data_IF_399593894056
#
_entry.id   IF_399593894056
#
_cell.length_a   1.000
_cell.length_b   1.000
_cell.length_c   1.000
_cell.angle_alpha   90.00
_cell.angle_beta   90.00
_cell.angle_gamma   90.00
#
_symmetry.space_group_name_H-M   'P 1'
#
loop_
_entity.id
_entity.type
_entity.pdbx_description
1 polymer ?
#
# COMPACT_ATOMS: atom_id res chain seq x y z
N UNK A 1 -13.98 -31.67 -3.47
CA UNK A 1 -13.91 -31.74 -2.12
C UNK A 1 -12.56 -30.68 -1.57
N UNK A 2 -13.29 -29.55 -1.17
CA UNK A 2 -11.77 -28.56 -0.25
C UNK A 2 -11.01 -29.86 0.38
N UNK A 3 -9.82 -29.88 -0.15
CA UNK A 3 -8.73 -30.85 1.06
C UNK A 3 -8.70 -30.22 1.92
N UNK A 4 -9.08 -30.33 2.77
CA UNK A 4 -9.06 -29.47 4.06
C UNK A 4 -7.51 -29.94 4.89
N UNK A 5 -6.70 -28.83 4.87
CA UNK A 5 -5.38 -28.67 5.76
C UNK A 5 -6.01 -29.18 7.03
N UNK A 6 -4.82 -29.77 7.71
CA UNK A 6 -4.75 -30.45 9.19
C UNK A 6 -3.88 -29.55 9.92
N UNK A 7 -4.51 -28.76 11.12
CA UNK A 7 -3.78 -28.30 12.27
C UNK A 7 -2.86 -28.70 13.01
N UNK A 8 -1.77 -28.87 13.07
CA UNK A 8 -0.78 -29.72 14.08
C UNK A 8 -0.47 -29.01 15.01
N UNK A 9 -0.21 -27.67 14.69
CA UNK A 9 0.04 -26.32 15.96
C UNK A 9 -0.48 -25.12 15.95
N UNK A 10 -0.73 -24.18 16.59
CA UNK A 10 -1.34 -22.91 16.83
C UNK A 10 -1.23 -22.41 17.41
N UNK A 11 -0.43 -21.13 17.74
CA UNK A 11 -0.27 -19.70 18.20
C UNK A 11 -0.64 -18.63 18.24
N UNK A 12 -1.43 -18.11 19.29
CA UNK A 12 -1.99 -16.37 19.07
C UNK A 12 -1.25 -15.61 19.49
N UNK A 13 -0.95 -14.65 18.83
CA UNK A 13 -0.05 -13.36 19.44
C UNK A 13 -0.73 -12.37 19.65
N UNK A 14 -0.79 -11.26 20.89
CA UNK A 14 -1.12 -10.49 21.17
C UNK A 14 -0.16 -9.17 21.17
N UNK A 15 0.09 -8.25 20.17
CA UNK A 15 1.39 -7.46 19.80
C UNK A 15 0.81 -6.37 20.08
N UNK A 16 1.69 -5.22 21.21
CA UNK A 16 1.74 -3.78 21.20
C UNK A 16 2.78 -3.61 20.84
N UNK A 17 2.88 -2.10 20.20
CA UNK A 17 4.37 -2.00 19.62
C UNK A 17 5.32 -0.91 21.03
N UNK A 18 4.11 -0.95 21.89
CA UNK A 18 5.75 -0.40 23.27
C UNK A 18 5.86 -1.67 23.67
N UNK A 19 5.37 -2.18 23.66
CA UNK A 19 6.00 -3.78 24.63
C UNK A 19 7.55 -4.90 23.73
N UNK A 20 7.77 -3.75 21.79
CA UNK A 20 8.54 -4.27 20.99
C UNK A 20 9.79 -4.38 21.68
N UNK A 21 10.76 -5.27 21.15
CA UNK A 21 12.15 -5.97 21.61
C UNK A 21 13.41 -4.93 21.01
N UNK A 22 12.42 -3.93 19.72
CA UNK A 22 13.96 -3.04 19.79
C UNK A 22 12.74 -2.28 18.47
N UNK A 23 13.40 -1.19 17.77
CA UNK A 23 13.09 -0.46 17.07
C UNK A 23 12.04 1.07 17.74
N UNK A 24 11.31 1.28 16.79
CA UNK A 24 9.80 2.34 16.87
C UNK A 24 8.67 1.34 16.98
N UNK A 25 8.02 2.70 17.19
CA UNK A 25 6.58 2.07 16.95
C UNK A 25 6.03 1.61 15.76
N UNK A 26 6.35 1.93 14.62
CA UNK A 26 6.38 2.16 13.30
C UNK A 26 7.10 0.86 12.78
N UNK A 27 7.91 0.39 13.15
CA UNK A 27 8.95 -0.38 12.69
C UNK A 27 9.63 -0.96 13.93
N UNK A 28 9.69 -2.00 14.02
CA UNK A 28 9.68 -2.73 15.26
C UNK A 28 10.04 -4.43 15.13
N UNK A 29 10.85 -5.18 16.11
CA UNK A 29 11.28 -6.20 16.35
C UNK A 29 10.49 -7.26 17.71
N UNK A 30 9.47 -7.93 17.43
CA UNK A 30 9.20 -9.20 18.03
C UNK A 30 10.15 -10.38 18.46
N UNK A 31 10.93 -10.42 19.56
CA UNK A 31 11.72 -11.79 19.82
C UNK A 31 11.07 -12.98 20.52
N UNK A 32 10.81 -13.64 20.16
CA UNK A 32 9.86 -15.22 21.01
C UNK A 32 10.63 -15.71 21.74
N UNK A 33 10.78 -15.61 23.15
CA UNK A 33 11.07 -16.55 24.13
C UNK A 33 11.95 -17.67 23.44
N UNK A 34 11.24 -18.84 22.84
CA UNK A 34 11.45 -19.68 22.11
C UNK A 34 11.10 -19.87 20.63
N UNK A 35 12.20 -20.97 20.12
CA UNK A 35 12.21 -20.59 18.84
C UNK A 35 10.73 -21.48 17.85
N UNK A 36 10.35 -21.01 16.89
CA UNK A 36 9.07 -21.69 16.51
C UNK A 36 9.60 -22.36 15.23
N UNK A 37 9.67 -23.54 15.70
CA UNK A 37 9.99 -24.50 14.68
C UNK A 37 8.80 -25.33 14.19
N UNK A 38 8.31 -25.66 12.22
CA UNK A 38 7.53 -26.60 12.06
C UNK A 38 8.11 -28.27 12.82
N UNK A 39 6.98 -28.88 13.45
CA UNK A 39 7.32 -30.24 14.19
C UNK A 39 7.09 -31.31 13.33
N UNK A 40 6.59 -31.08 12.01
CA UNK A 40 6.19 -32.07 10.81
C UNK A 40 7.11 -31.61 9.38
N UNK A 41 7.80 -32.43 8.80
CA UNK A 41 8.53 -32.91 7.67
C UNK A 41 7.43 -31.56 6.52
N UNK A 42 6.10 -32.05 6.46
CA UNK A 42 5.25 -31.92 5.38
C UNK A 42 4.33 -30.56 6.19
N UNK A 43 5.02 -30.09 6.98
CA UNK A 43 4.14 -28.88 7.49
C UNK A 43 4.45 -27.53 7.42
N UNK A 44 3.71 -26.52 6.86
CA UNK A 44 3.94 -25.49 6.45
C UNK A 44 3.41 -24.44 7.43
N UNK A 45 4.01 -22.78 7.79
CA UNK A 45 3.61 -22.00 8.84
C UNK A 45 2.32 -21.45 7.39
N UNK A 46 1.41 -20.88 8.38
CA UNK A 46 1.12 -20.25 7.74
C UNK A 46 0.25 -18.83 8.96
N UNK A 47 0.29 -17.64 8.29
CA UNK A 47 0.08 -16.50 9.36
C UNK A 47 -1.55 -15.90 9.06
N UNK A 48 -2.21 -15.60 9.85
CA UNK A 48 -3.55 -14.65 9.83
C UNK A 48 -3.41 -13.82 11.20
N UNK A 49 -3.86 -12.78 10.07
CA UNK A 49 -3.90 -11.53 10.93
C UNK A 49 -5.74 -11.68 11.84
N UNK A 50 -5.67 -11.37 13.18
CA UNK A 50 -7.20 -11.47 13.63
C UNK A 50 -7.71 -10.32 13.64
N UNK A 51 -7.35 -8.90 14.28
CA UNK A 51 -7.74 -7.50 14.87
C UNK A 51 -6.07 -6.62 14.88
N UNK A 52 -7.09 -5.48 14.62
CA UNK A 52 -5.93 -4.07 14.63
C UNK A 52 -6.35 -3.25 14.82
N UNK A 53 -5.66 -2.31 15.86
CA UNK A 53 -5.84 -1.20 16.35
C UNK A 53 -5.27 0.11 15.94
N UNK A 54 -5.33 0.89 15.01
CA UNK A 54 -4.03 2.28 14.93
C UNK A 54 -4.36 3.41 15.15
N UNK A 55 -3.42 4.20 15.96
CA UNK A 55 -4.15 5.64 16.08
C UNK A 55 -4.61 6.30 14.92
N UNK A 56 -4.92 6.93 14.38
CA UNK A 56 -5.67 7.53 13.40
C UNK A 56 -4.91 8.76 13.76
N UNK A 57 -3.60 9.33 13.63
CA UNK A 57 -2.88 10.49 14.36
C UNK A 57 -1.90 11.08 13.00
N UNK A 58 -1.42 10.84 12.32
CA UNK A 58 -0.74 10.85 10.99
C UNK A 58 -1.38 11.96 10.35
N UNK A 59 -0.37 12.81 9.69
CA UNK A 59 -1.35 13.49 8.74
C UNK A 59 -1.16 13.09 7.11
N UNK A 60 -2.42 13.52 6.70
CA UNK A 60 -2.23 13.25 5.45
C UNK A 60 -1.87 14.00 4.76
N UNK A 61 -1.71 15.22 4.86
CA UNK A 61 0.13 16.32 4.34
C UNK A 61 1.04 16.06 5.07
N UNK A 62 1.96 15.15 4.56
CA UNK A 62 3.00 15.14 5.25
C UNK A 62 4.52 14.99 4.93
N UNK A 63 5.71 15.59 5.34
CA UNK A 63 7.03 15.43 4.91
C UNK A 63 7.32 14.06 4.56
N UNK A 64 7.27 13.14 5.04
CA UNK A 64 7.86 11.45 5.16
C UNK A 64 7.57 11.06 3.65
N UNK A 65 6.25 11.20 3.01
CA UNK A 65 6.31 11.25 1.82
C UNK A 65 6.34 12.12 0.62
N UNK A 66 6.61 13.54 1.50
CA UNK A 66 6.81 14.53 0.54
C UNK A 66 5.78 15.04 -0.20
N UNK A 67 4.29 14.99 0.39
CA UNK A 67 3.50 15.55 0.21
C UNK A 67 3.00 17.05 0.32
N UNK A 68 3.61 17.31 0.99
CA UNK A 68 3.80 19.08 1.49
C UNK A 68 4.56 20.19 0.71
N UNK A 69 5.48 19.56 -0.42
CA UNK A 69 6.27 20.32 -0.99
C UNK A 69 6.08 20.79 -2.19
N UNK A 70 5.62 22.12 -2.47
CA UNK A 70 5.11 22.55 -4.12
C UNK A 70 5.97 23.26 -4.61
N UNK A 71 6.72 23.14 -5.99
CA UNK A 71 7.55 23.78 -6.85
C UNK A 71 6.88 25.26 -7.86
N UNK A 72 7.17 26.11 -6.99
CA UNK A 72 6.74 27.13 -7.63
C UNK A 72 7.76 28.03 -8.40
N UNK A 73 7.29 28.29 -9.79
CA UNK A 73 7.95 29.44 -10.20
C UNK A 73 7.42 30.78 -10.28
N UNK A 74 7.94 32.09 -9.99
CA UNK A 74 7.34 33.52 -9.70
C UNK A 74 7.98 33.94 -10.62
N UNK A 75 7.46 34.79 -12.10
CA UNK A 75 7.90 35.92 -12.57
C UNK A 75 6.72 37.06 -11.97
N UNK A 76 8.33 37.97 -12.37
CA UNK A 76 7.18 39.65 -12.12
C UNK A 76 7.37 40.61 -13.45
N UNK A 77 7.71 39.84 -14.32
CA UNK A 77 7.88 40.58 -15.36
C UNK A 77 9.12 41.10 -15.99
N UNK A 78 9.62 41.10 -14.82
CA UNK A 78 11.56 41.80 -14.89
C UNK A 78 12.54 40.67 -14.30
N UNK A 79 11.61 40.47 -13.28
CA UNK A 79 12.86 39.04 -12.79
C UNK A 79 11.99 37.88 -12.80
N UNK A 80 12.59 36.24 -12.44
CA UNK A 80 11.90 35.15 -12.42
C UNK A 80 12.39 34.78 -11.61
N UNK A 81 11.91 33.21 -10.54
CA UNK A 81 12.54 32.66 -9.73
C UNK A 81 11.79 31.33 -9.67
N UNK A 82 12.47 29.95 -9.43
CA UNK A 82 11.93 29.14 -8.87
C UNK A 82 12.59 28.42 -7.23
N UNK A 83 11.46 28.08 -6.57
CA UNK A 83 11.51 27.62 -5.92
C UNK A 83 10.53 26.75 -4.88
N UNK A 84 11.19 25.56 -3.74
CA UNK A 84 10.46 24.86 -3.50
C UNK A 84 9.55 26.11 -1.92
N UNK A 85 8.29 25.29 -1.75
CA UNK A 85 7.51 26.28 -0.94
C UNK A 85 6.84 24.60 -0.22
N UNK A 86 6.94 24.79 1.24
CA UNK A 86 6.45 24.14 2.26
C UNK A 86 4.93 24.29 2.54
N UNK A 87 3.97 23.40 2.70
CA UNK A 87 2.58 23.64 3.28
C UNK A 87 3.29 22.86 4.20
N UNK A 88 2.47 23.42 5.85
CA UNK A 88 2.76 22.79 7.19
C UNK A 88 2.09 21.17 6.80
N UNK A 89 2.53 20.50 7.83
CA UNK A 89 2.16 19.14 8.17
C UNK A 89 1.00 19.08 8.57
N UNK A 90 -0.33 18.56 8.35
CA UNK A 90 -1.41 18.65 8.74
C UNK A 90 -3.03 17.96 8.08
N UNK A 91 -3.88 17.75 8.71
CA UNK A 91 -5.03 17.10 8.29
C UNK A 91 -6.08 18.81 7.72
N UNK A 92 -6.03 18.82 6.96
CA UNK A 92 -6.45 19.99 6.15
C UNK A 92 -7.96 20.11 5.64
N UNK A 93 -8.90 21.39 5.94
CA UNK A 93 -10.48 21.07 5.43
C UNK A 93 -9.56 21.77 3.87
N UNK A 94 -10.89 21.86 2.92
CA UNK A 94 -10.16 22.60 1.54
C UNK A 94 -10.21 24.17 2.07
N UNK A 95 -10.57 24.89 3.27
CA UNK A 95 -10.38 26.11 3.31
C UNK A 95 -9.29 26.43 4.01
N UNK A 96 -8.93 25.72 4.92
CA UNK A 96 -7.55 25.94 5.75
C UNK A 96 -6.76 25.25 4.96
N UNK A 97 -6.69 24.55 3.68
CA UNK A 97 -5.37 24.17 2.79
C UNK A 97 -5.31 25.34 1.51
N UNK A 98 -6.16 26.41 1.36
CA UNK A 98 -6.67 27.38 0.73
C UNK A 98 -5.47 28.11 1.22
N UNK A 99 -6.21 28.79 2.74
CA UNK A 99 -5.25 29.53 3.67
C UNK A 99 -3.72 29.62 3.65
N UNK A 100 -3.83 28.26 3.79
CA UNK A 100 -2.23 27.96 4.02
C UNK A 100 -1.18 27.78 2.92
N UNK A 101 -2.03 27.46 1.36
CA UNK A 101 -1.36 27.93 0.51
C UNK A 101 -1.15 29.11 -0.35
N UNK A 102 -2.28 30.14 0.48
CA UNK A 102 -2.26 31.59 0.31
C UNK A 102 -0.61 32.29 1.32
N UNK A 103 -1.08 31.65 2.36
CA UNK A 103 0.46 32.15 3.48
C UNK A 103 2.10 32.22 2.56
N UNK A 104 1.79 30.89 2.27
CA UNK A 104 3.08 29.78 1.83
C UNK A 104 3.53 30.64 0.24
N UNK A 105 2.77 30.97 -0.34
CA UNK A 105 3.16 31.98 -1.55
C UNK A 105 3.52 33.36 -1.68
N UNK A 106 2.22 33.88 -0.59
CA UNK A 106 2.55 35.21 -0.27
C UNK A 106 4.04 35.34 0.57
N UNK A 107 4.59 34.55 1.10
CA UNK A 107 6.18 34.48 1.52
C UNK A 107 7.20 34.51 0.30
N UNK A 108 6.51 33.42 -0.46
CA UNK A 108 7.51 33.27 -0.99
C UNK A 108 7.26 34.49 -2.68
N UNK A 109 6.68 35.30 -2.66
CA UNK A 109 6.66 36.36 -3.38
C UNK A 109 7.58 37.79 -2.58
N UNK A 110 7.53 37.48 -1.60
CA UNK A 110 8.29 38.76 -0.36
C UNK A 110 10.00 38.34 -0.21
N UNK A 111 10.13 36.95 -0.27
CA UNK A 111 11.18 36.90 0.26
C UNK A 111 12.15 35.76 -0.94
N UNK A 112 12.30 36.36 -2.16
CA UNK A 112 13.10 35.02 -3.27
C UNK A 112 14.28 35.12 -3.07
N UNK A 113 14.58 33.87 -3.65
CA UNK A 113 15.95 33.21 -3.13
C UNK A 113 17.16 34.31 -3.60
N UNK A 114 18.23 34.51 -3.17
CA UNK A 114 19.63 35.16 -3.13
C UNK A 114 19.71 35.28 -4.15
N UNK A 115 20.10 36.90 -5.06
CA UNK A 115 20.38 36.90 -6.61
C UNK A 115 19.40 37.68 -7.32
N UNK A 116 18.03 37.12 -6.22
CA UNK A 116 16.78 37.77 -7.28
C UNK A 116 16.70 39.53 -6.08
N UNK A 117 16.01 40.17 -7.18
CA UNK A 117 15.13 41.14 -6.67
C UNK A 117 13.94 40.89 -5.54
N UNK A 118 13.62 41.30 -4.59
CA UNK A 118 12.23 41.35 -3.98
C UNK A 118 11.93 42.93 -4.36
N UNK A 119 11.23 43.22 -5.83
CA UNK A 119 10.88 44.95 -5.77
C UNK A 119 9.47 44.49 -5.24
N UNK A 120 8.93 45.15 -4.56
CA UNK A 120 7.78 45.04 -4.57
C UNK A 120 6.42 44.85 -4.56
N UNK A 121 6.76 43.15 -4.97
CA UNK A 121 5.85 42.16 -5.83
C UNK A 121 4.87 41.65 -4.29
N UNK A 122 3.73 42.64 -4.48
CA UNK A 122 2.94 42.03 -3.30
C UNK A 122 1.51 41.63 -4.14
N UNK A 123 1.60 40.26 -5.17
CA UNK A 123 0.27 39.61 -5.35
C UNK A 123 -0.95 39.62 -4.24
N UNK A 124 -1.92 39.70 -4.71
CA UNK A 124 -2.65 39.05 -4.00
C UNK A 124 -3.75 37.84 -4.89
N UNK A 125 -3.38 36.72 -3.85
CA UNK A 125 -4.82 35.88 -3.91
C UNK A 125 -5.45 35.41 -3.68
N UNK A 126 -7.17 35.27 -4.75
CA UNK A 126 -8.25 34.92 -4.04
C UNK A 126 -9.00 33.52 -4.58
N UNK A 127 -7.97 32.69 -3.77
CA UNK A 127 -8.80 31.02 -3.57
C UNK A 127 -9.99 30.77 -2.79
N UNK A 128 -10.42 29.99 -3.85
CA UNK A 128 -11.78 29.93 -3.54
C UNK A 128 -12.03 28.17 -3.90
N UNK A 129 -12.64 27.48 -2.95
CA UNK A 129 -13.35 26.05 -2.85
C UNK A 129 -14.85 26.29 -3.56
N UNK A 130 -15.17 25.08 -4.16
CA UNK A 130 -16.68 24.86 -4.32
C UNK A 130 -17.34 24.03 -3.77
N UNK A 131 -17.73 23.84 -2.98
CA UNK A 131 -18.36 22.73 -2.21
C UNK A 131 -18.74 22.02 -2.86
N UNK A 132 -19.65 21.75 -4.15
CA UNK A 132 -20.66 21.10 -4.63
C UNK A 132 -20.01 20.62 -5.50
N UNK A 133 -18.82 20.80 -6.35
CA UNK A 133 -18.24 20.27 -7.34
C UNK A 133 -16.78 19.41 -6.91
N UNK A 134 -16.58 20.17 -5.42
CA UNK A 134 -15.11 19.91 -4.93
C UNK A 134 -14.20 20.52 -5.22
N UNK A 135 -14.08 21.33 -6.61
CA UNK A 135 -12.74 22.23 -7.52
C UNK A 135 -12.54 23.39 -6.44
N UNK A 136 -11.38 23.79 -6.43
CA UNK A 136 -10.60 25.00 -6.35
C UNK A 136 -10.40 25.25 -7.27
N UNK A 137 -10.65 27.18 -6.73
CA UNK A 137 -10.21 27.98 -8.45
C UNK A 137 -9.34 29.28 -7.71
N UNK A 138 -8.24 29.41 -8.77
CA UNK A 138 -6.92 30.10 -8.50
C UNK A 138 -6.95 31.29 -8.88
N UNK A 139 -6.91 32.34 -8.27
CA UNK A 139 -7.09 33.79 -8.94
C UNK A 139 -5.99 34.58 -8.63
N UNK A 140 -5.21 35.34 -9.41
CA UNK A 140 -3.74 35.92 -9.13
C UNK A 140 -4.79 37.59 -9.08
N UNK A 141 -4.14 38.15 -8.33
CA UNK A 141 -4.17 39.90 -8.62
C UNK A 141 -2.97 40.60 -8.30
N UNK A 142 -2.64 40.71 -9.66
CA UNK A 142 -1.15 40.78 -9.74
C UNK A 142 -0.75 41.98 -10.87
N UNK A 143 0.06 42.58 -11.27
CA UNK A 143 0.31 43.22 -12.52
C UNK A 143 0.63 42.64 -13.91
N UNK A 144 -0.16 42.61 -14.63
CA UNK A 144 -0.05 42.27 -15.92
C UNK A 144 1.04 41.52 -16.55
N UNK A 145 1.72 41.76 -16.36
CA UNK A 145 3.00 41.08 -16.23
C UNK A 145 3.83 40.05 -16.25
N UNK A 146 2.58 40.40 -14.63
CA UNK A 146 3.21 38.83 -13.72
C UNK A 146 2.68 37.49 -13.78
N UNK A 147 3.47 36.47 -13.58
CA UNK A 147 2.60 35.12 -13.41
C UNK A 147 3.01 33.96 -12.09
N UNK A 148 2.41 33.09 -12.01
CA UNK A 148 3.01 31.99 -10.95
C UNK A 148 2.59 30.82 -11.48
N UNK A 149 3.47 29.90 -11.24
CA UNK A 149 3.24 28.19 -11.82
C UNK A 149 3.37 27.59 -10.64
N UNK A 150 2.21 26.86 -9.95
CA UNK A 150 2.28 25.60 -9.35
C UNK A 150 2.61 24.17 -10.36
N UNK A 151 4.09 23.71 -10.10
CA UNK A 151 4.63 23.07 -11.13
C UNK A 151 4.48 21.48 -10.08
N UNK A 152 3.46 20.55 -10.05
CA UNK A 152 3.98 19.66 -9.67
C UNK A 152 4.56 19.07 -10.04
N UNK A 153 4.89 18.64 -11.41
CA UNK A 153 5.71 17.65 -12.28
C UNK A 153 7.28 17.69 -11.27
N UNK A 154 7.36 19.06 -11.19
CA UNK A 154 8.91 19.05 -10.71
C UNK A 154 8.73 19.36 -8.65
N UNK A 155 7.82 18.92 -8.09
CA UNK A 155 7.61 18.72 -6.81
C UNK A 155 8.18 17.13 -6.02
N UNK A 156 8.81 17.17 -5.58
CA UNK A 156 9.74 15.70 -4.59
C UNK A 156 8.13 14.47 -5.17
N UNK A 157 7.07 15.16 -4.83
CA UNK A 157 6.12 13.66 -4.71
C UNK A 157 5.00 14.71 -5.90
N UNK A 158 4.81 13.85 -6.85
CA UNK A 158 3.76 14.18 -8.24
C UNK A 158 2.40 14.53 -7.45
N UNK A 159 1.98 13.45 -6.35
CA UNK A 159 0.79 13.33 -5.51
C UNK A 159 0.43 14.50 -5.19
N UNK A 160 1.36 15.38 -4.45
CA UNK A 160 0.91 16.64 -3.91
C UNK A 160 0.15 17.24 -4.61
N UNK A 161 -0.54 17.54 -5.92
CA UNK A 161 -1.18 18.00 -7.08
C UNK A 161 -2.67 18.18 -6.32
N UNK A 162 -2.83 16.61 -5.95
CA UNK A 162 -4.22 15.67 -5.76
C UNK A 162 -4.92 16.48 -4.73
N UNK A 163 -3.89 17.25 -3.90
CA UNK A 163 -4.31 17.91 -3.03
C UNK A 163 -5.64 19.22 -3.28
N UNK A 164 -4.93 19.92 -4.54
CA UNK A 164 -5.09 20.80 -5.11
C UNK A 164 -6.22 20.20 -6.41
N UNK A 165 -6.83 19.59 -6.34
CA UNK A 165 -7.45 19.10 -7.27
C UNK A 165 -6.80 19.36 -8.95
N UNK A 166 -5.44 18.89 -8.76
CA UNK A 166 -4.31 18.90 -10.06
C UNK A 166 -4.64 17.32 -10.76
N UNK A 167 -4.68 17.19 -11.58
CA UNK A 167 -4.44 15.83 -12.05
C UNK A 167 -2.96 15.61 -12.53
N UNK A 168 -2.12 14.86 -11.28
CA UNK A 168 -0.56 14.48 -12.01
C UNK A 168 -0.07 13.90 -13.40
N UNK A 169 -1.19 13.33 -14.08
CA UNK A 169 -0.93 12.75 -15.62
C UNK A 169 -0.87 14.05 -16.46
N UNK A 170 -2.05 14.97 -16.51
CA UNK A 170 -1.99 16.21 -17.15
C UNK A 170 -3.05 16.93 -17.43
N UNK A 171 -3.03 18.86 -17.34
CA UNK A 171 -1.64 19.03 -17.15
C UNK A 171 -1.76 19.22 -15.52
N UNK A 172 -0.11 18.88 -15.19
CA UNK A 172 0.97 18.71 -13.84
C UNK A 172 0.98 20.14 -13.49
N UNK A 173 1.04 21.02 -13.61
CA UNK A 173 1.45 22.60 -13.41
C UNK A 173 -0.40 23.52 -13.64
N UNK A 174 -0.34 24.19 -12.75
CA UNK A 174 -1.46 25.93 -12.67
C UNK A 174 -0.74 26.62 -13.17
N UNK A 175 -0.95 27.30 -13.87
CA UNK A 175 -0.46 28.65 -14.22
C UNK A 175 -1.51 29.75 -14.16
N UNK A 176 -1.47 30.50 -12.80
CA UNK A 176 -2.25 31.98 -12.55
C UNK A 176 -1.46 33.14 -13.02
N UNK A 177 -2.50 33.64 -14.55
CA UNK A 177 -2.05 34.92 -14.94
C UNK A 177 -3.13 36.24 -14.09
N UNK A 178 -2.60 36.90 -14.18
CA UNK A 178 -3.09 38.41 -13.26
C UNK A 178 -4.87 38.32 -14.09
N UNK A 179 -5.64 38.18 -13.08
CA UNK A 179 -7.02 38.25 -13.44
C UNK A 179 -7.54 37.38 -13.85
N UNK A 180 -6.82 36.34 -13.80
CA UNK A 180 -7.51 34.95 -14.46
C UNK A 180 -7.89 34.11 -13.84
N UNK A 181 -9.06 33.83 -13.60
CA UNK A 181 -9.53 32.60 -12.71
C UNK A 181 -9.22 30.98 -13.75
N UNK A 182 -8.39 30.02 -12.22
CA UNK A 182 -7.95 28.85 -13.14
C UNK A 182 -8.83 27.92 -11.90
N UNK A 183 -9.28 27.25 -13.01
CA UNK A 183 -10.21 26.06 -11.53
C UNK A 183 -9.26 24.91 -12.00
N UNK A 184 -9.34 24.11 -10.88
CA UNK A 184 -8.82 22.76 -10.72
C UNK A 184 -9.05 21.86 -12.01
N UNK A 185 -8.21 20.67 -12.32
CA UNK A 185 -8.86 19.81 -13.46
C UNK A 185 -9.83 18.45 -12.70
N UNK A 186 -10.21 18.47 -11.58
CA UNK A 186 -10.27 17.50 -10.63
C UNK A 186 -10.77 17.60 -9.15
N UNK A 187 -11.76 17.21 -8.41
CA UNK A 187 -11.65 17.83 -7.32
C UNK A 187 -10.45 17.49 -6.44
N UNK A 188 -10.33 18.22 -5.47
CA UNK A 188 -9.48 17.94 -4.10
C UNK A 188 -9.32 16.68 -3.50
N UNK A 189 -8.30 16.32 -3.49
CA UNK A 189 -8.21 14.87 -2.31
C UNK A 189 -7.70 15.44 -1.12
N UNK A 190 -8.17 15.83 -0.05
CA UNK A 190 -7.92 16.13 1.13
C UNK A 190 -6.95 14.71 1.52
N UNK A 191 -7.79 13.27 1.50
CA UNK A 191 -7.65 12.36 2.49
C UNK A 191 -6.72 10.94 1.28
N UNK A 192 -5.35 11.16 0.91
CA UNK A 192 -4.91 10.30 -0.32
C UNK A 192 -4.44 9.12 0.43
N UNK A 193 -4.24 8.80 1.56
CA UNK A 193 -3.81 7.82 2.47
C UNK A 193 -5.21 7.15 3.02
N UNK A 194 -6.03 6.05 2.11
CA UNK A 194 -6.80 5.88 2.36
C UNK A 194 -6.57 4.10 3.34
N UNK A 195 -5.66 3.51 3.41
CA UNK A 195 -5.21 2.31 3.78
C UNK A 195 -4.30 2.46 3.82
N UNK A 196 -3.30 1.76 5.51
CA UNK A 196 -2.65 1.29 5.77
C UNK A 196 -1.98 -0.35 5.55
N UNK A 197 -0.61 -0.56 5.49
CA UNK A 197 -0.31 -1.80 5.34
C UNK A 197 0.86 -2.24 6.23
N UNK A 198 0.03 -2.96 7.06
CA UNK A 198 1.22 -4.07 8.14
C UNK A 198 1.56 -5.18 7.27
N UNK A 199 3.05 -5.33 7.37
CA UNK A 199 4.16 -5.49 6.61
C UNK A 199 5.38 -6.64 7.38
N UNK A 200 6.25 -7.31 6.86
CA UNK A 200 6.66 -8.02 8.03
C UNK A 200 7.60 -8.95 7.51
N UNK A 201 9.15 -9.23 7.88
CA UNK A 201 9.59 -9.34 7.85
C UNK A 201 10.07 -11.20 7.17
N UNK A 202 8.55 -12.03 7.69
CA UNK A 202 8.44 -13.11 7.13
C UNK A 202 8.33 -13.28 5.57
N UNK A 203 9.11 -13.91 5.03
CA UNK A 203 9.15 -14.30 3.80
C UNK A 203 8.10 -15.31 3.36
N UNK A 204 6.63 -14.61 2.60
CA UNK A 204 5.69 -15.27 1.77
C UNK A 204 5.75 -15.58 0.46
N UNK A 205 4.77 -16.90 0.41
CA UNK A 205 4.79 -17.17 -1.03
C UNK A 205 3.53 -16.95 -1.08
N UNK A 206 3.21 -15.92 -2.60
CA UNK A 206 2.34 -15.33 -3.22
C UNK A 206 1.37 -16.61 -3.53
N UNK A 207 0.36 -16.09 -3.55
CA UNK A 207 -1.05 -16.70 -4.15
C UNK A 207 -0.86 -15.98 -6.07
N UNK A 208 -0.43 -17.00 -6.54
CA UNK A 208 -0.43 -16.08 -8.15
C UNK A 208 -1.42 -15.35 -8.66
N UNK A 209 -3.18 -15.05 -7.84
CA UNK A 209 -4.16 -14.77 -7.96
C UNK A 209 -4.38 -12.95 -7.57
N UNK A 210 -2.93 -12.84 -6.80
CA UNK A 210 -3.16 -11.05 -6.28
C UNK A 210 -1.75 -10.76 -7.24
N UNK A 211 -1.12 -10.83 -8.52
CA UNK A 211 -0.08 -10.23 -9.08
C UNK A 211 -0.46 -8.85 -9.41
N UNK A 212 0.03 -7.69 -9.09
CA UNK A 212 0.59 -6.85 -9.60
C UNK A 212 1.67 -5.89 -9.22
N UNK A 213 2.56 -6.70 -8.75
CA UNK A 213 4.03 -6.45 -8.27
C UNK A 213 5.10 -7.21 -8.47
N UNK A 214 6.00 -6.23 -8.87
CA UNK A 214 7.08 -7.19 -9.82
C UNK A 214 7.82 -8.16 -9.10
N UNK A 215 7.74 -8.18 -7.77
CA UNK A 215 8.57 -9.41 -6.92
C UNK A 215 7.84 -10.65 -6.84
N UNK A 216 8.37 -11.75 -6.63
CA UNK A 216 7.75 -12.89 -6.31
C UNK A 216 7.66 -13.31 -4.72
N UNK A 217 8.07 -12.24 -4.21
CA UNK A 217 7.54 -12.27 -2.33
C UNK A 217 7.00 -10.98 -2.24
N UNK A 218 5.89 -10.91 -1.36
CA UNK A 218 5.31 -9.87 -0.77
C UNK A 218 5.40 -10.00 0.63
N UNK A 219 5.92 -8.78 1.05
CA UNK A 219 6.11 -8.22 2.95
C UNK A 219 4.81 -7.82 3.26
N UNK A 220 3.65 -8.07 2.32
CA UNK A 220 2.49 -7.52 3.31
C UNK A 220 1.81 -8.26 4.03
N UNK A 221 1.19 -8.50 5.48
CA UNK A 221 0.45 -9.25 6.15
C UNK A 221 -1.21 -8.77 5.85
N UNK A 222 -0.75 -7.57 5.84
CA UNK A 222 -2.45 -7.09 6.02
C UNK A 222 -2.95 -5.50 5.61
N UNK A 223 -3.96 -5.42 5.31
CA UNK A 223 -4.18 -4.23 4.70
C UNK A 223 -5.90 -3.74 5.16
N UNK A 224 -5.36 -2.25 5.82
CA UNK A 224 -6.14 -1.66 7.16
C UNK A 224 -6.83 -0.51 6.11
N UNK A 225 -8.23 -1.26 6.05
CA UNK A 225 -8.98 0.25 5.34
C UNK A 225 -9.18 1.22 6.45
N UNK A 226 -8.97 2.58 6.01
CA UNK A 226 -9.11 4.02 7.13
C UNK A 226 -10.60 4.35 6.74
N UNK A 227 -11.50 3.74 8.06
CA UNK A 227 -12.73 4.12 8.07
C UNK A 227 -13.30 4.69 8.73
N UNK A 228 -12.53 5.24 9.62
CA UNK A 228 -12.91 6.40 10.83
C UNK A 228 -12.27 7.88 10.82
N UNK A 229 -12.61 8.56 11.51
CA UNK A 229 -12.33 10.29 11.08
C UNK A 229 -10.92 10.02 12.26
N UNK A 230 -10.32 11.34 11.82
CA UNK A 230 -9.02 11.84 12.53
C UNK A 230 -9.17 11.69 13.88
N UNK A 231 -7.91 12.01 14.79
CA UNK A 231 -8.04 11.88 16.45
C UNK A 231 -8.59 10.53 16.73
N UNK A 232 -9.06 9.77 16.08
CA UNK A 232 -10.31 8.27 16.67
C UNK A 232 -8.70 7.09 16.08
N UNK A 233 -9.52 5.81 16.94
CA UNK A 233 -8.81 4.42 16.55
C UNK A 233 -9.30 3.78 15.54
N UNK A 234 -8.48 3.26 14.37
CA UNK A 234 -9.17 2.89 13.28
C UNK A 234 -8.89 1.21 13.69
N UNK A 235 -10.27 0.79 14.15
CA UNK A 235 -10.24 -0.33 14.88
C UNK A 235 -10.66 -1.78 13.26
N UNK A 236 -9.82 -2.67 13.07
CA UNK A 236 -10.40 -3.38 12.12
C UNK A 236 -10.35 -4.50 12.68
N UNK A 237 -11.32 -5.82 12.58
CA UNK A 237 -11.29 -6.51 13.29
C UNK A 237 -11.93 -7.92 12.46
N UNK A 238 -11.06 -8.12 10.98
CA UNK A 238 -11.70 -8.94 10.14
C UNK A 238 -10.80 -9.87 10.05
N UNK A 239 -10.65 -11.40 10.01
CA UNK A 239 -9.87 -12.05 9.88
C UNK A 239 -9.32 -12.30 8.26
N UNK A 240 -8.05 -12.10 8.56
CA UNK A 240 -7.14 -12.40 6.88
C UNK A 240 -6.82 -13.89 6.47
N UNK A 241 -7.12 -13.78 5.18
CA UNK A 241 -7.12 -15.01 4.74
C UNK A 241 -5.22 -15.69 4.90
N UNK A 242 -5.70 -16.95 5.06
CA UNK A 242 -4.21 -17.48 5.80
C UNK A 242 -3.45 -17.08 4.50
N UNK A 243 -1.99 -16.54 5.30
CA UNK A 243 -0.62 -16.28 4.04
C UNK A 243 -0.13 -17.54 4.43
N UNK A 244 0.84 -18.40 3.32
CA UNK A 244 1.76 -19.27 3.87
C UNK A 244 3.44 -18.38 3.65
N UNK A 245 3.89 -19.04 4.65
CA UNK A 245 5.57 -18.90 5.05
C UNK A 245 6.56 -19.93 4.26
N UNK A 246 7.66 -19.03 3.78
CA UNK A 246 8.69 -19.89 3.35
C UNK A 246 9.49 -20.67 4.59
N UNK A 247 9.97 -19.57 5.00
CA UNK A 247 10.02 -19.66 6.77
C UNK A 247 10.17 -21.31 7.97
N UNK A 248 11.24 -21.95 7.78
CA UNK A 248 10.89 -23.69 8.89
C UNK A 248 10.87 -22.99 10.23
N UNK A 249 11.65 -22.07 10.38
CA UNK A 249 11.64 -21.27 12.03
C UNK A 249 11.50 -20.13 12.61
N UNK A 250 10.90 -19.77 13.25
CA UNK A 250 10.37 -18.08 13.47
C UNK A 250 11.28 -18.10 15.00
N UNK A 251 12.27 -17.01 14.99
CA UNK A 251 12.56 -16.41 16.01
C UNK A 251 12.14 -14.93 16.72
N UNK A 252 12.55 -14.65 15.53
CA UNK A 252 11.78 -13.03 15.76
C UNK A 252 11.25 -12.78 14.47
N UNK A 253 10.42 -11.68 14.36
CA UNK A 253 9.52 -11.10 13.62
C UNK A 253 9.75 -9.95 13.25
N UNK A 254 10.19 -8.77 12.19
CA UNK A 254 10.14 -7.32 11.96
C UNK A 254 8.25 -6.62 11.79
N UNK A 255 7.61 -5.90 11.65
CA UNK A 255 6.79 -5.55 11.86
C UNK A 255 6.90 -4.20 11.34
N UNK A 256 6.07 -3.72 10.61
CA UNK A 256 6.44 -2.21 10.09
C UNK A 256 5.43 -1.82 9.74
N UNK A 257 4.75 -0.81 10.27
CA UNK A 257 3.12 -0.05 9.24
C UNK A 257 3.53 1.25 8.60
N UNK A 258 3.18 1.18 7.11
CA UNK A 258 3.18 1.87 5.82
C UNK A 258 1.86 2.34 5.65
N UNK A 259 1.73 3.32 4.78
CA UNK A 259 0.58 3.61 3.74
C UNK A 259 0.64 2.91 2.18
N UNK A 260 -0.17 3.75 1.60
CA UNK A 260 -0.62 3.22 0.38
C UNK A 260 0.07 4.12 -0.98
N UNK A 261 1.24 5.11 -0.50
CA UNK A 261 1.87 5.69 -1.25
C UNK A 261 3.33 5.53 -0.97
N UNK A 262 3.73 5.10 0.21
CA UNK A 262 5.14 5.05 0.28
C UNK A 262 5.65 3.57 0.91
N UNK A 263 6.43 3.25 1.06
CA UNK A 263 7.02 2.35 2.27
C UNK A 263 7.64 2.18 3.21
N UNK A 264 7.79 3.68 3.46
CA UNK A 264 8.36 4.44 4.90
C UNK A 264 7.35 4.32 5.91
N UNK A 265 8.46 3.67 6.46
CA UNK A 265 7.17 3.76 7.77
C UNK A 265 6.69 5.20 8.55
N UNK A 266 5.41 4.87 8.68
CA UNK A 266 4.13 5.74 9.25
C UNK A 266 5.00 6.48 10.34
N UNK A 267 4.56 8.29 10.67
CA UNK A 267 4.66 8.86 11.61
C UNK A 267 3.00 8.51 12.54
N UNK A 268 2.82 7.75 13.90
CA UNK A 268 2.19 8.16 14.41
C UNK A 268 2.10 8.63 15.56
N UNK A 269 2.96 9.65 15.66
CA UNK A 269 3.12 10.90 16.85
C UNK A 269 3.79 10.21 17.78
N UNK A 270 4.20 8.99 17.86
CA UNK A 270 4.55 8.43 18.50
C UNK A 270 3.68 7.24 19.43
N UNK A 271 2.50 7.89 19.34
CA UNK A 271 1.40 6.41 20.25
C UNK A 271 1.40 5.41 19.51
N UNK A 272 1.50 4.22 20.62
CA UNK A 272 1.60 2.72 19.98
C UNK A 272 0.68 2.64 18.86
N UNK A 273 0.56 1.49 18.63
CA UNK A 273 -0.28 0.31 18.13
C UNK A 273 -0.26 -0.70 18.25
N UNK A 274 -1.81 -1.53 18.64
CA UNK A 274 -1.60 -2.91 19.15
C UNK A 274 -2.71 -3.61 17.70
N UNK A 275 -1.77 -5.65 17.29
CA UNK A 275 -2.65 -6.35 16.81
C UNK A 275 -2.48 -7.44 17.22
N UNK A 276 -3.28 -8.26 16.74
CA UNK A 276 -3.45 -9.55 17.12
C UNK A 276 -3.16 -10.66 15.81
N UNK A 277 -1.99 -11.55 15.72
CA UNK A 277 -2.47 -12.48 14.87
C UNK A 277 -1.84 -13.85 14.97
N UNK A 278 -2.49 -14.98 14.16
CA UNK A 278 -2.10 -16.07 14.64
C UNK A 278 -1.17 -17.12 13.54
N UNK A 279 -0.41 -17.42 14.28
CA UNK A 279 0.92 -18.55 13.41
C UNK A 279 0.46 -19.68 13.78
N UNK A 280 -0.09 -20.83 12.68
CA UNK A 280 -0.33 -22.02 12.73
C UNK A 280 0.77 -23.16 12.19
N UNK A 281 0.71 -24.23 12.00
CA UNK A 281 1.45 -24.93 11.23
C UNK A 281 0.19 -26.09 10.55
N UNK A 282 0.32 -26.27 9.48
CA UNK A 282 -0.47 -26.97 8.64
C UNK A 282 -0.20 -28.32 8.16
N UNK A 283 -0.61 -29.33 7.83
CA UNK A 283 0.12 -30.23 7.12
C UNK A 283 -0.49 -30.02 5.44
N UNK A 284 0.06 -30.11 4.62
CA UNK A 284 -0.19 -30.14 3.26
C UNK A 284 -0.03 -31.86 2.97
N UNK A 285 -1.92 -32.01 2.71
CA UNK A 285 -1.90 -33.38 2.20
C UNK A 285 -1.24 -34.20 0.60
N UNK A 286 -0.23 -33.93 0.96
CA UNK A 286 0.55 -34.53 -0.62
C UNK A 286 -0.47 -35.67 -0.93
N UNK A 287 -0.57 -35.81 -2.78
CA UNK A 287 -1.13 -36.34 -3.21
C UNK A 287 -0.76 -38.06 -3.12
N UNK A 288 0.70 -37.95 -2.89
CA UNK A 288 1.23 -39.55 -2.45
C UNK A 288 1.03 -40.05 -1.04
N UNK A 289 0.34 -39.37 -0.36
CA UNK A 289 -0.06 -40.08 0.96
C UNK A 289 -1.28 -40.09 0.88
N UNK A 290 -2.55 -39.50 0.11
CA UNK A 290 -3.53 -39.74 -0.66
C UNK A 290 -3.25 -41.69 -1.36
N UNK A 291 -2.61 -41.71 -2.09
CA UNK A 291 -2.08 -42.65 -2.91
C UNK A 291 -1.84 -43.87 -1.66
N UNK A 292 -0.94 -43.61 -0.49
CA UNK A 292 -0.62 -44.69 0.30
C UNK A 292 -1.54 -44.92 0.86
N UNK A 293 -2.76 -44.14 1.16
CA UNK A 293 -3.80 -44.20 1.97
C UNK A 293 -4.96 -44.93 1.43
N UNK A 294 -4.68 -44.87 0.37
CA UNK A 294 -6.10 -45.84 -0.55
C UNK A 294 -5.18 -47.07 -0.66
N UNK A 295 -3.90 -46.95 -1.09
CA UNK A 295 -3.46 -48.35 -0.56
C UNK A 295 -3.23 -49.32 0.28
N UNK A 296 -3.50 -48.44 1.82
CA UNK A 296 -3.50 -49.31 2.64
C UNK A 296 -5.09 -49.88 3.14
N UNK A 297 -6.05 -49.41 2.77
CA UNK A 297 -7.33 -49.92 2.54
C UNK A 297 -7.18 -51.40 2.61
N UNK A 298 -7.40 -52.41 3.09
CA UNK A 298 -7.15 -53.82 2.85
C UNK A 298 -8.23 -54.08 1.98
N UNK A 299 -8.13 -54.89 0.91
CA UNK A 299 -9.65 -55.55 0.18
C UNK A 299 -10.53 -55.94 0.71
N UNK A 300 -12.36 -55.38 1.32
CA UNK A 300 -12.86 -55.95 2.03
C UNK A 300 -13.57 -57.09 0.93
N UNK A 301 -13.31 -58.36 2.03
CA UNK A 301 -13.61 -59.30 1.41
C UNK A 301 -15.01 -59.30 1.47
N UNK A 302 -16.15 -59.41 0.71
CA UNK A 302 -17.11 -59.95 0.44
C UNK A 302 -18.89 -58.90 0.46
N UNK A 303 -18.55 -58.44 -0.74
CA UNK A 303 -20.00 -58.35 -0.93
C UNK A 303 -19.76 -57.70 -3.02
N UNK A 304 -20.06 -58.30 -3.92
CA UNK A 304 -19.96 -58.18 -4.68
C UNK A 304 -20.21 -56.91 -5.98
N UNK A 305 -21.54 -56.21 -5.03
CA UNK A 305 -22.09 -55.59 -5.89
C UNK A 305 -21.86 -53.74 -5.26
N UNK A 306 -21.73 -54.07 -3.60
CA UNK A 306 -20.75 -53.07 -3.31
C UNK A 306 -19.59 -52.74 -3.35
N UNK A 307 -18.29 -53.95 -3.65
CA UNK A 307 -17.24 -53.57 -3.87
C UNK A 307 -16.98 -52.66 -5.78
N UNK A 308 -17.95 -53.24 -6.30
CA UNK A 308 -17.88 -52.66 -7.82
C UNK A 308 -18.43 -51.55 -7.59
N UNK A 309 -19.43 -51.32 -6.89
CA UNK A 309 -19.94 -49.87 -7.07
C UNK A 309 -18.19 -48.78 -6.75
N UNK A 310 -17.74 -48.69 -5.16
CA UNK A 310 -16.62 -48.54 -4.38
C UNK A 310 -15.28 -48.61 -6.02
N UNK A 311 -15.48 -49.26 -6.51
CA UNK A 311 -14.20 -49.45 -7.53
C UNK A 311 -14.33 -48.98 -8.48
N UNK A 312 -15.83 -48.37 -9.22
CA UNK A 312 -16.13 -48.07 -10.18
C UNK A 312 -15.66 -46.23 -9.74
N UNK A 313 -16.01 -45.84 -8.13
CA UNK A 313 -16.11 -44.63 -7.84
C UNK A 313 -14.43 -44.66 -7.82
N UNK A 314 -13.77 -45.62 -7.39
CA UNK A 314 -11.77 -44.93 -7.14
C UNK A 314 -11.59 -44.99 -8.95
N UNK A 315 -12.17 -45.68 -9.66
CA UNK A 315 -11.72 -45.17 -11.02
C UNK A 315 -11.84 -44.21 -11.45
N UNK A 316 -12.99 -43.57 -11.11
CA UNK A 316 -13.66 -42.34 -12.03
C UNK A 316 -12.92 -40.81 -10.75
N UNK A 317 -12.49 -41.14 -9.76
CA UNK A 317 -11.54 -40.51 -8.84
C UNK A 317 -10.29 -40.42 -9.77
N UNK A 318 -9.52 -41.65 -9.92
CA UNK A 318 -8.16 -42.51 -10.47
C UNK A 318 -8.14 -41.38 -11.86
N UNK A 319 -9.06 -41.20 -12.85
CA UNK A 319 -9.47 -40.75 -13.98
C UNK A 319 -9.85 -38.83 -13.92
N UNK A 320 -10.41 -38.87 -13.01
CA UNK A 320 -10.03 -37.47 -12.96
C UNK A 320 -8.79 -36.61 -12.43
N UNK A 321 -8.42 -37.48 -11.16
CA UNK A 321 -6.87 -37.11 -11.14
C UNK A 321 -6.04 -37.18 -12.27
N UNK A 322 -5.80 -37.56 -13.13
CA UNK A 322 -5.25 -37.91 -14.18
C UNK A 322 -5.59 -36.88 -15.04
N UNK A 323 -6.27 -35.86 -15.02
CA UNK A 323 -7.18 -34.74 -15.90
C UNK A 323 -6.25 -34.00 -15.06
N UNK A 324 -6.82 -33.72 -13.70
CA UNK A 324 -5.60 -32.50 -13.53
C UNK A 324 -4.85 -32.46 -13.46
N UNK A 325 -3.42 -33.65 -13.63
CA UNK A 325 -2.41 -34.14 -13.52
C UNK A 325 -1.79 -33.50 -15.11
N UNK A 326 -2.48 -33.91 -15.94
CA UNK A 326 -2.89 -33.43 -17.53
C UNK A 326 -2.59 -31.77 -17.62
N UNK A 327 -3.68 -31.48 -16.78
CA UNK A 327 -3.97 -29.97 -17.05
C UNK A 327 -2.58 -28.83 -15.96
N UNK A 328 -2.20 -29.23 -15.18
CA UNK A 328 -1.21 -28.74 -14.57
C UNK A 328 0.08 -28.70 -15.19
N UNK A 329 0.99 -29.81 -16.29
CA UNK A 329 1.87 -30.55 -17.19
C UNK A 329 1.59 -29.80 -18.77
N UNK A 330 0.36 -29.07 -18.76
CA UNK A 330 -0.30 -28.51 -20.43
C UNK A 330 -0.19 -27.16 -20.30
N UNK A 331 0.15 -25.77 -18.72
CA UNK A 331 0.64 -24.95 -18.80
C UNK A 331 1.99 -24.67 -19.55
N UNK A 332 2.19 -24.30 -20.81
CA UNK A 332 3.34 -23.82 -21.24
C UNK A 332 3.67 -22.82 -20.49
N UNK A 333 5.08 -22.82 -20.07
CA UNK A 333 6.18 -21.58 -19.69
C UNK A 333 6.15 -20.96 -21.07
N UNK A 334 5.39 -19.77 -21.18
CA UNK A 334 5.85 -18.91 -22.41
C UNK A 334 6.98 -18.27 -22.27
N UNK A 335 7.92 -18.83 -22.80
CA UNK A 335 9.28 -18.38 -23.53
C UNK A 335 8.88 -17.16 -23.96
N UNK A 336 9.23 -16.13 -23.67
CA UNK A 336 9.41 -14.52 -24.40
C UNK A 336 10.62 -14.52 -25.36
N UNK A 337 9.71 -14.63 -26.37
CA UNK A 337 10.80 -15.05 -27.72
C UNK A 337 10.96 -13.06 -27.99
N UNK A 338 12.36 -12.34 -27.55
CA UNK A 338 12.46 -10.54 -27.38
C UNK A 338 13.19 -11.21 -28.99
N UNK A 339 12.05 -10.86 -30.05
CA UNK A 339 12.84 -10.59 -31.05
C UNK A 339 13.49 -9.04 -31.35
N UNK A 340 14.95 -8.97 -31.73
CA UNK A 340 15.54 -8.04 -31.59
C UNK A 340 15.34 -7.17 -32.75
N UNK A 341 14.88 -6.06 -32.99
CA UNK A 341 14.21 -5.54 -34.20
C UNK A 341 15.33 -4.42 -34.20
N UNK A 342 15.92 -4.22 -35.14
CA UNK A 342 17.40 -3.39 -34.81
C UNK A 342 17.08 -1.98 -35.00
N UNK A 343 17.84 -1.03 -34.40
CA UNK A 343 18.08 0.39 -34.96
C UNK A 343 18.51 0.44 -36.01
N UNK A 344 17.69 0.97 -37.11
CA UNK A 344 17.92 1.52 -38.50
C UNK A 344 18.57 3.20 -38.39
N UNK A 345 19.85 4.01 -38.34
CA UNK A 345 20.43 4.85 -38.10
C UNK A 345 19.72 5.87 -39.58
N UNK A 346 19.09 6.80 -39.02
CA UNK A 346 19.10 7.88 -40.14
C UNK A 346 19.12 9.40 -39.31
#
# INVERSE_FOLDING_TARGET
MAVQNVTVMEYTFHVNSSERSSGTNTNFNINFSQVINLLAKRGQFQVMFNSVQIPFTFYQMNSIDSLNVINVTISTGTDSWTQNITIAQGNYTPYTLITELTNELTQACQYPPVGHVASAFTPTFNFSYTPSTGYITFLLTAPVTSSIYLNFNNSPNVNTGGFFGINTVIPTQVQMLPFQPVTSTQPCVLNPINYLLVRSSLKQFRNREFIVLRDDVSDILYKVPITTSQSTWINYFQMSEPIYIIDNTIQSINFYLTNNLSYTPMNLQLIPWAFSFTIREVLRPDYESLNTFISLIPPLEHNDEEVKQLLEEKQKLMDKLALYKRKLNVMPLSKDERTDEGVGSV
#
